data_IF_646116607627
#
_entry.id   IF_646116607627
#
_cell.length_a   1.000
_cell.length_b   1.000
_cell.length_c   1.000
_cell.angle_alpha   90.00
_cell.angle_beta   90.00
_cell.angle_gamma   90.00
#
_symmetry.space_group_name_H-M   'P 1'
#
loop_
_entity.id
_entity.type
_entity.pdbx_description
1 polymer ?
#
# COMPACT_ATOMS: atom_id res chain seq x y z
N UNK A 1 5.09 67.39 -10.42
CA UNK A 1 5.94 66.49 -9.97
C UNK A 1 5.99 65.10 -9.80
N UNK A 2 5.13 64.07 -11.15
CA UNK A 2 4.76 62.99 -10.54
C UNK A 2 5.88 61.72 -10.00
N UNK A 3 6.03 60.86 -9.11
CA UNK A 3 6.96 60.17 -8.41
C UNK A 3 6.42 58.97 -9.60
N UNK A 4 7.16 58.57 -10.74
CA UNK A 4 6.85 56.90 -11.16
C UNK A 4 7.51 56.20 -10.24
N UNK A 5 6.66 55.10 -9.10
CA UNK A 5 7.47 54.15 -8.73
C UNK A 5 7.28 52.94 -9.30
N UNK A 6 8.51 52.47 -10.05
CA UNK A 6 8.63 51.35 -10.76
C UNK A 6 8.88 50.21 -9.78
N UNK A 7 7.83 49.10 -10.00
CA UNK A 7 7.98 47.55 -8.78
C UNK A 7 8.69 46.44 -9.64
N UNK A 8 9.86 46.53 -9.18
CA UNK A 8 10.85 45.76 -9.49
C UNK A 8 10.06 44.25 -9.25
N UNK A 9 9.72 43.61 -10.33
CA UNK A 9 9.15 41.98 -9.75
C UNK A 9 10.23 40.94 -10.04
N UNK A 10 11.11 40.92 -8.58
CA UNK A 10 11.89 39.81 -8.93
C UNK A 10 11.30 38.55 -8.99
N UNK A 11 11.65 38.06 -10.43
CA UNK A 11 11.38 36.51 -10.51
C UNK A 11 12.24 35.65 -10.04
N UNK A 12 12.05 35.07 -9.05
CA UNK A 12 12.79 33.64 -8.36
C UNK A 12 12.76 32.27 -9.23
N UNK A 13 13.79 32.40 -9.99
CA UNK A 13 13.52 30.45 -10.70
C UNK A 13 13.17 29.41 -9.38
N UNK A 14 11.77 29.16 -10.21
CA UNK A 14 11.08 27.89 -9.59
C UNK A 14 11.84 26.45 -9.58
N UNK A 15 13.04 26.37 -9.01
CA UNK A 15 14.20 25.20 -9.87
C UNK A 15 12.44 23.91 -9.54
N UNK A 16 12.05 23.39 -10.64
CA UNK A 16 11.28 21.97 -10.96
C UNK A 16 11.89 21.15 -9.49
N UNK A 17 11.37 20.29 -8.88
CA UNK A 17 11.35 19.34 -7.82
C UNK A 17 11.97 18.36 -9.03
N UNK A 18 13.01 17.68 -8.94
CA UNK A 18 13.42 16.51 -9.46
C UNK A 18 13.26 14.99 -8.72
N UNK A 19 13.26 14.19 -9.15
CA UNK A 19 13.37 12.82 -8.48
C UNK A 19 14.36 12.04 -9.16
N UNK A 20 15.42 11.63 -8.28
CA UNK A 20 16.75 10.25 -9.16
C UNK A 20 16.27 9.06 -8.80
N UNK A 21 16.24 8.34 -9.27
CA UNK A 21 17.31 6.57 -8.55
C UNK A 21 18.74 7.16 -8.78
N UNK A 22 19.00 6.42 -7.66
CA UNK A 22 20.34 6.91 -7.36
C UNK A 22 20.57 5.00 -7.24
N UNK A 23 20.13 4.33 -6.95
CA UNK A 23 20.83 2.79 -6.76
C UNK A 23 18.99 1.74 -7.31
N UNK A 24 19.25 0.78 -7.95
CA UNK A 24 18.23 -0.09 -8.36
C UNK A 24 19.03 -1.53 -7.79
N UNK A 25 18.79 -2.44 -7.06
CA UNK A 25 19.43 -3.61 -6.40
C UNK A 25 17.97 -4.73 -6.57
N UNK A 26 18.78 -5.96 -6.39
CA UNK A 26 17.91 -7.33 -6.87
C UNK A 26 18.02 -7.30 -4.86
N UNK A 27 16.65 -7.95 -4.25
CA UNK A 27 16.49 -8.02 -2.76
C UNK A 27 16.62 -9.27 -2.93
N UNK A 28 15.83 -10.14 -4.50
CA UNK A 28 15.75 -12.07 -4.12
C UNK A 28 16.71 -12.02 -5.63
N UNK A 29 16.46 -13.24 -5.74
CA UNK A 29 17.01 -14.12 -6.90
C UNK A 29 16.08 -14.99 -7.27
N UNK A 30 16.59 -15.99 -8.32
CA UNK A 30 15.67 -17.07 -8.68
C UNK A 30 15.89 -18.24 -8.17
N UNK A 31 17.22 -17.81 -7.74
CA UNK A 31 16.98 -19.32 -6.73
C UNK A 31 17.44 -19.22 -5.56
N UNK A 32 16.35 -17.95 -5.07
CA UNK A 32 15.78 -17.76 -3.88
C UNK A 32 14.52 -18.04 -3.44
N UNK A 33 13.55 -18.29 -5.01
CA UNK A 33 12.08 -18.67 -5.23
C UNK A 33 11.23 -17.26 -5.70
N UNK A 34 9.95 -17.47 -5.92
CA UNK A 34 9.63 -16.70 -6.61
C UNK A 34 8.39 -15.73 -5.59
N UNK A 35 8.40 -14.66 -5.21
CA UNK A 35 7.47 -13.80 -4.30
C UNK A 35 7.08 -12.46 -5.74
N UNK A 36 6.22 -11.98 -4.11
CA UNK A 36 5.26 -11.12 -4.49
C UNK A 36 4.83 -10.18 -3.67
N UNK A 37 4.23 -8.84 -4.07
CA UNK A 37 4.15 -7.63 -2.86
C UNK A 37 4.60 -8.05 -1.57
N UNK A 38 6.02 -7.33 -2.06
CA UNK A 38 7.23 -6.44 -0.82
C UNK A 38 6.76 -5.70 -0.22
N UNK A 39 6.92 -5.70 1.14
CA UNK A 39 6.35 -4.60 2.36
C UNK A 39 7.52 -4.49 3.03
N UNK A 40 8.16 -3.16 3.16
CA UNK A 40 9.22 -2.89 4.23
C UNK A 40 8.25 -3.00 5.73
N UNK A 41 8.84 -3.92 6.31
CA UNK A 41 8.23 -3.51 8.08
C UNK A 41 9.70 -2.96 9.39
N UNK A 42 10.75 -2.69 8.14
CA UNK A 42 11.78 -1.79 8.77
C UNK A 42 12.61 -1.45 8.05
N UNK A 43 13.40 -0.52 8.49
CA UNK A 43 14.35 0.06 7.32
C UNK A 43 15.62 -1.24 6.99
N UNK A 44 15.56 -2.32 7.32
CA UNK A 44 16.43 -3.31 7.51
C UNK A 44 15.51 -4.79 6.84
N UNK A 45 14.43 -4.94 7.06
CA UNK A 45 13.21 -5.60 7.46
C UNK A 45 12.15 -5.98 6.10
N UNK A 46 11.91 -6.53 5.52
CA UNK A 46 11.23 -6.76 3.98
C UNK A 46 10.49 -8.03 4.12
N UNK A 47 9.17 -8.29 4.37
CA UNK A 47 8.19 -9.22 4.12
C UNK A 47 7.45 -9.46 2.77
N UNK A 48 7.03 -10.26 1.72
CA UNK A 48 6.73 -10.34 0.77
C UNK A 48 6.01 -12.05 0.90
N UNK A 49 5.10 -12.49 -0.08
CA UNK A 49 4.63 -13.26 -0.40
C UNK A 49 5.10 -14.52 -1.42
N UNK A 50 4.58 -15.54 -1.54
CA UNK A 50 4.55 -16.19 -2.99
C UNK A 50 3.64 -16.47 -3.52
N UNK A 51 3.66 -17.13 -5.16
CA UNK A 51 2.47 -17.19 -5.83
C UNK A 51 1.23 -17.61 -5.24
N UNK A 52 0.22 -16.70 -5.48
CA UNK A 52 -1.30 -17.30 -5.06
C UNK A 52 -1.40 -16.36 -4.00
N UNK A 53 -0.36 -15.61 -3.22
CA UNK A 53 -0.86 -15.06 -1.45
C UNK A 53 -0.66 -16.31 -0.46
N UNK A 54 0.29 -17.78 -0.89
CA UNK A 54 0.21 -18.36 -0.13
C UNK A 54 1.71 -18.06 0.76
N UNK A 55 1.83 -17.91 2.48
CA UNK A 55 2.41 -17.81 2.95
C UNK A 55 2.84 -16.26 3.14
N UNK A 56 4.24 -16.18 4.71
CA UNK A 56 4.81 -15.06 4.34
C UNK A 56 6.05 -15.44 4.75
N UNK A 57 7.30 -14.25 4.22
CA UNK A 57 8.68 -14.61 4.04
C UNK A 57 9.33 -13.60 4.41
N UNK A 58 10.29 -13.28 5.40
CA UNK A 58 11.11 -12.37 6.05
C UNK A 58 12.46 -12.43 5.20
N UNK A 59 12.96 -11.37 5.15
CA UNK A 59 13.89 -10.69 4.41
C UNK A 59 14.80 -10.12 5.61
N UNK A 60 16.03 -9.96 5.96
CA UNK A 60 16.29 -9.12 6.53
C UNK A 60 17.70 -8.38 5.77
N UNK A 61 18.28 -7.58 5.92
CA UNK A 61 19.19 -6.70 4.66
C UNK A 61 20.51 -7.77 4.53
N UNK A 62 20.95 -8.32 5.68
CA UNK A 62 22.37 -8.85 5.85
C UNK A 62 22.56 -10.61 6.18
N UNK A 63 21.18 -10.83 5.80
CA UNK A 63 20.44 -12.37 6.19
C UNK A 63 19.84 -12.96 4.93
N UNK A 64 19.29 -14.24 5.07
CA UNK A 64 18.72 -15.34 4.05
C UNK A 64 17.53 -14.86 4.01
N UNK A 65 16.27 -15.69 3.51
CA UNK A 65 14.78 -15.47 3.42
C UNK A 65 14.47 -16.60 4.59
N UNK A 66 13.94 -16.11 5.77
CA UNK A 66 13.30 -17.31 6.11
C UNK A 66 11.93 -16.89 6.23
N UNK A 67 11.15 -18.59 6.01
CA UNK A 67 9.54 -19.02 5.72
C UNK A 67 8.98 -18.02 7.33
N UNK A 68 8.28 -17.37 7.14
CA UNK A 68 7.39 -17.64 8.84
C UNK A 68 6.47 -18.02 8.72
N UNK A 69 5.56 -18.52 7.76
CA UNK A 69 4.61 -19.38 7.37
C UNK A 69 3.97 -20.14 6.17
N UNK A 70 3.16 -21.27 5.88
CA UNK A 70 2.57 -21.50 4.40
C UNK A 70 1.08 -21.55 4.24
N UNK A 71 0.47 -20.22 4.91
CA UNK A 71 -0.94 -20.55 4.93
C UNK A 71 -1.57 -19.88 4.01
N UNK A 72 -2.36 -20.47 3.36
CA UNK A 72 -3.80 -19.89 2.41
C UNK A 72 -4.46 -18.53 2.45
N UNK A 73 -3.79 -17.55 1.66
CA UNK A 73 -4.47 -16.34 2.00
C UNK A 73 -3.71 -15.23 2.66
N UNK A 74 -2.56 -15.60 3.00
CA UNK A 74 -1.53 -14.95 4.22
C UNK A 74 -1.19 -13.86 3.75
N UNK A 75 -0.92 -13.87 2.52
CA UNK A 75 0.27 -13.10 1.69
C UNK A 75 -0.86 -11.65 0.93
N UNK A 76 -2.16 -11.85 1.13
CA UNK A 76 -3.06 -10.96 0.64
C UNK A 76 -3.61 -9.58 1.65
N UNK A 77 -2.50 -8.58 1.20
CA UNK A 77 -2.52 -7.51 1.61
C UNK A 77 -2.50 -7.83 3.30
N UNK A 78 -1.58 -8.56 3.79
CA UNK A 78 -1.34 -8.57 4.94
C UNK A 78 -0.59 -6.83 5.53
N UNK A 79 -0.85 -7.08 7.18
CA UNK A 79 -0.22 -5.53 8.16
C UNK A 79 0.46 -5.58 8.56
N UNK A 80 1.62 -4.89 9.09
CA UNK A 80 2.77 -4.93 9.81
C UNK A 80 1.97 -3.24 10.96
N UNK A 81 2.54 -3.74 12.21
CA UNK A 81 2.25 -3.17 13.20
C UNK A 81 3.85 -3.04 13.82
N UNK A 82 4.17 -1.82 13.69
CA UNK A 82 6.05 -1.34 14.20
C UNK A 82 5.22 -1.65 15.83
N UNK A 83 4.43 -1.05 16.71
CA UNK A 83 4.09 -1.00 18.04
C UNK A 83 4.24 -2.45 18.46
N UNK A 84 3.67 -3.12 18.05
CA UNK A 84 4.02 -4.74 18.67
C UNK A 84 4.69 -5.32 17.98
N UNK A 85 5.70 -5.02 16.93
CA UNK A 85 6.05 -5.84 15.97
C UNK A 85 5.77 -7.05 15.33
N UNK A 86 4.26 -6.76 15.08
CA UNK A 86 3.50 -8.04 15.06
C UNK A 86 3.20 -8.23 13.14
N UNK A 87 2.90 -9.14 12.50
CA UNK A 87 1.89 -9.14 11.24
C UNK A 87 0.46 -9.42 11.45
N UNK A 88 -0.61 -8.98 11.18
CA UNK A 88 -1.99 -9.24 10.50
C UNK A 88 -1.78 -9.85 9.45
N UNK A 89 -2.54 -10.79 9.20
CA UNK A 89 -2.67 -11.77 8.20
C UNK A 89 -4.20 -12.68 8.07
N UNK A 90 -4.32 -12.89 6.95
CA UNK A 90 -5.96 -13.93 6.31
C UNK A 90 -5.23 -15.57 6.66
N UNK A 91 -5.85 -16.43 7.07
CA UNK A 91 -5.84 -17.59 6.43
C UNK A 91 -6.93 -18.32 5.94
N UNK A 92 -7.05 -18.96 4.10
CA UNK A 92 -8.21 -19.40 4.15
C UNK A 92 -8.23 -20.72 4.30
N UNK A 93 -9.61 -21.28 4.60
CA UNK A 93 -9.86 -22.15 4.53
C UNK A 93 -11.35 -22.72 3.52
N UNK A 94 -11.19 -23.98 3.20
CA UNK A 94 -12.37 -23.93 2.56
C UNK A 94 -12.73 -25.45 2.67
N UNK A 95 -14.17 -25.62 2.70
CA UNK A 95 -15.08 -26.45 3.35
C UNK A 95 -16.50 -26.56 2.85
N UNK A 96 -16.79 -27.52 2.16
CA UNK A 96 -18.27 -28.19 1.02
C UNK A 96 -17.99 -27.11 0.08
N UNK A 97 -17.08 -26.43 -0.51
CA UNK A 97 -17.12 -25.20 -1.57
C UNK A 97 -17.28 -23.79 -1.11
N UNK A 98 -16.98 -23.93 0.17
CA UNK A 98 -16.87 -22.65 0.90
C UNK A 98 -15.94 -22.12 1.35
N UNK A 99 -15.47 -20.85 1.17
CA UNK A 99 -14.37 -19.83 1.51
C UNK A 99 -14.87 -19.55 2.92
N UNK A 100 -13.76 -19.57 4.00
CA UNK A 100 -13.91 -19.47 5.83
C UNK A 100 -12.40 -18.73 5.88
N UNK A 101 -12.50 -17.54 6.34
CA UNK A 101 -11.32 -16.83 6.75
C UNK A 101 -10.76 -16.61 8.01
N UNK A 102 -10.00 -17.13 8.48
CA UNK A 102 -9.65 -17.05 10.20
C UNK A 102 -8.64 -15.78 9.87
N UNK A 103 -8.48 -14.84 11.02
CA UNK A 103 -7.77 -13.13 11.01
C UNK A 103 -6.71 -13.57 12.23
N UNK A 104 -5.19 -13.64 11.55
CA UNK A 104 -4.33 -14.22 12.67
C UNK A 104 -3.32 -13.36 12.82
N UNK A 105 -3.04 -13.43 13.98
CA UNK A 105 -1.87 -11.66 15.14
C UNK A 105 -0.37 -12.66 15.02
N UNK A 106 0.77 -12.50 14.54
CA UNK A 106 1.83 -12.88 14.47
C UNK A 106 3.30 -12.57 15.14
N UNK A 107 3.50 -12.47 16.52
CA UNK A 107 4.04 -11.56 16.85
C UNK A 107 5.59 -12.17 16.19
N UNK A 108 6.94 -10.87 15.57
CA UNK A 108 7.71 -11.75 15.19
C UNK A 108 8.86 -11.37 16.42
N UNK A 109 9.08 -11.00 17.38
CA UNK A 109 10.31 -11.11 18.30
C UNK A 109 9.95 -12.75 18.97
N UNK A 110 8.63 -12.73 19.27
CA UNK A 110 8.92 -14.54 20.01
C UNK A 110 8.16 -15.62 18.91
N UNK A 111 7.65 -15.39 17.73
CA UNK A 111 7.08 -16.01 17.14
C UNK A 111 6.12 -16.63 17.27
N UNK A 112 4.68 -16.03 18.43
CA UNK A 112 3.65 -16.19 18.55
C UNK A 112 2.32 -16.17 17.85
N UNK A 113 1.55 -16.60 18.11
CA UNK A 113 0.35 -16.72 16.81
C UNK A 113 -0.70 -16.26 18.08
N UNK A 114 -1.92 -15.86 17.38
CA UNK A 114 -3.47 -15.16 18.22
C UNK A 114 -4.20 -15.68 17.32
N UNK A 115 -5.10 -15.92 17.55
CA UNK A 115 -6.63 -16.04 16.50
C UNK A 115 -7.32 -14.89 16.89
N UNK A 116 -7.36 -13.78 16.27
CA UNK A 116 -8.38 -12.70 16.12
C UNK A 116 -9.27 -12.86 16.33
N UNK A 117 -10.16 -13.71 15.09
CA UNK A 117 -11.27 -13.93 14.43
C UNK A 117 -10.69 -15.15 13.54
N UNK A 118 -12.05 -16.60 14.14
CA UNK A 118 -12.22 -17.68 13.29
C UNK A 118 -13.06 -17.92 12.63
N UNK A 119 -13.00 -18.04 11.64
CA UNK A 119 -14.48 -19.16 10.45
C UNK A 119 -15.32 -17.63 10.19
N UNK A 120 -14.45 -16.90 9.49
CA UNK A 120 -15.27 -15.51 8.70
C UNK A 120 -15.59 -16.35 7.44
N UNK A 121 -16.39 -15.27 6.90
CA UNK A 121 -17.10 -14.68 5.48
C UNK A 121 -17.37 -13.49 4.70
N UNK A 122 -16.84 -13.71 3.66
CA UNK A 122 -16.67 -12.53 2.69
C UNK A 122 -15.95 -11.37 3.77
N UNK A 123 -14.73 -11.93 4.42
CA UNK A 123 -13.84 -10.73 4.87
C UNK A 123 -13.00 -10.14 3.81
N UNK A 124 -13.12 -9.14 4.25
CA UNK A 124 -12.84 -7.31 3.21
C UNK A 124 -11.21 -7.66 4.08
N UNK A 125 -10.69 -6.47 3.19
CA UNK A 125 -8.49 -6.85 3.99
C UNK A 125 -8.93 -6.00 5.11
N UNK A 126 -8.80 -6.86 5.97
CA UNK A 126 -8.37 -6.00 7.66
C UNK A 126 -7.23 -5.14 8.02
N UNK A 127 -7.53 -4.05 8.65
CA UNK A 127 -6.67 -2.85 8.43
C UNK A 127 -6.21 -2.10 9.67
N UNK A 128 -5.48 -2.36 10.44
CA UNK A 128 -5.06 -1.63 11.72
C UNK A 128 -5.29 -0.02 11.58
N UNK A 129 -5.43 0.42 13.01
CA UNK A 129 -5.95 1.81 13.25
C UNK A 129 -4.57 1.97 14.39
N UNK A 130 -3.71 2.57 14.03
CA UNK A 130 -2.64 2.97 15.00
C UNK A 130 -2.58 2.04 15.85
N UNK A 131 -2.27 0.56 15.17
CA UNK A 131 -1.96 -0.46 15.94
C UNK A 131 -2.27 -1.01 17.21
N UNK A 132 -3.93 -0.61 17.18
CA UNK A 132 -4.85 -0.72 18.52
C UNK A 132 -6.03 -1.68 18.45
N UNK A 133 -6.41 -1.27 17.12
CA UNK A 133 -7.65 -2.03 16.66
C UNK A 133 -7.66 -2.00 15.17
N UNK A 134 -8.17 -3.12 14.64
CA UNK A 134 -8.11 -3.80 13.52
C UNK A 134 -9.86 -3.14 12.78
N UNK A 135 -9.78 -2.69 12.18
CA UNK A 135 -11.34 -2.42 11.01
C UNK A 135 -10.84 -3.13 9.81
N UNK A 136 -12.73 -4.11 9.77
CA UNK A 136 -12.32 -4.66 8.66
C UNK A 136 -13.96 -5.09 8.25
N UNK A 137 -14.23 -5.57 7.12
CA UNK A 137 -15.72 -5.55 6.68
C UNK A 137 -15.73 -7.35 6.41
N UNK A 138 -17.42 -7.76 7.14
CA UNK A 138 -17.15 -9.00 6.22
C UNK A 138 -18.82 -9.09 6.01
N UNK A 139 -19.27 -10.08 5.63
CA UNK A 139 -21.03 -10.96 5.37
C UNK A 139 -21.86 -10.05 6.81
N UNK A 140 -21.32 -9.19 7.74
CA UNK A 140 -21.99 -8.70 8.68
C UNK A 140 -22.28 -7.43 8.34
N UNK A 141 -21.63 -6.74 7.84
CA UNK A 141 -21.20 -5.39 7.59
C UNK A 141 -19.67 -5.11 7.54
N UNK A 142 -19.36 -3.68 8.96
CA UNK A 142 -18.24 -3.24 9.70
C UNK A 142 -18.25 -3.74 10.45
N UNK A 143 -16.86 -4.42 10.81
CA UNK A 143 -16.72 -5.07 12.60
C UNK A 143 -15.08 -4.62 12.65
N UNK A 144 -14.90 -3.88 14.10
CA UNK A 144 -13.92 -3.96 15.04
C UNK A 144 -13.67 -4.63 15.98
N UNK A 145 -12.34 -4.77 15.94
CA UNK A 145 -11.66 -5.91 17.00
C UNK A 145 -10.49 -4.32 17.85
N UNK A 146 -11.02 -4.65 18.96
CA UNK A 146 -9.30 -4.02 19.99
C UNK A 146 -8.48 -5.04 20.13
N UNK A 147 -7.29 -4.98 19.96
CA UNK A 147 -6.06 -5.87 20.32
C UNK A 147 -5.35 -5.36 21.59
N UNK A 148 -5.19 -4.22 21.76
CA UNK A 148 -4.50 -3.52 23.53
C UNK A 148 -5.62 -2.76 24.18
N UNK A 149 -5.28 -2.93 24.60
CA UNK A 149 -6.00 -1.95 26.49
C UNK A 149 -6.02 -0.67 25.95
N UNK A 150 -7.38 0.05 25.95
CA UNK A 150 -7.96 1.55 25.65
C UNK A 150 -6.65 2.38 26.16
N UNK A 151 -5.76 2.87 25.30
CA UNK A 151 -4.96 3.98 25.48
C UNK A 151 -5.22 4.68 24.09
N UNK A 152 -5.93 5.61 24.00
CA UNK A 152 -5.82 6.71 22.89
C UNK A 152 -6.65 5.70 21.40
N UNK A 153 -7.61 5.25 20.89
CA UNK A 153 -8.45 5.25 20.06
C UNK A 153 -8.34 7.13 18.41
N UNK A 154 -7.34 7.37 18.94
CA UNK A 154 -7.11 8.43 17.27
C UNK A 154 -6.52 7.79 16.36
N UNK A 155 -6.95 6.47 15.55
CA UNK A 155 -6.37 6.45 14.67
C UNK A 155 -7.49 6.53 13.13
N UNK A 156 -6.77 6.48 11.89
CA UNK A 156 -7.58 6.12 11.16
C UNK A 156 -7.24 5.55 10.22
N UNK A 157 -8.29 4.18 9.09
CA UNK A 157 -7.52 3.98 8.60
C UNK A 157 -9.05 3.25 7.11
N UNK A 158 -8.83 2.97 6.16
CA UNK A 158 -9.56 2.39 5.45
C UNK A 158 -9.57 0.82 5.03
N UNK A 159 -10.22 0.63 4.58
CA UNK A 159 -10.44 -0.54 3.67
C UNK A 159 -11.65 -0.04 2.26
N UNK A 160 -11.62 -0.95 0.98
CA UNK A 160 -12.70 -0.67 0.24
C UNK A 160 -13.13 -1.73 -0.75
N UNK A 161 -14.32 -2.21 -1.10
CA UNK A 161 -14.93 -2.78 -1.76
C UNK A 161 -15.47 -2.22 -2.64
N UNK A 162 -17.02 -2.97 -3.23
CA UNK A 162 -18.15 -2.89 -4.15
C UNK A 162 -18.84 -1.83 -3.53
N UNK A 163 -19.02 -1.96 -2.44
CA UNK A 163 -19.86 -1.41 -1.09
C UNK A 163 -19.37 0.72 -1.16
N UNK A 164 -17.82 0.96 -1.40
CA UNK A 164 -17.11 1.91 -1.15
C UNK A 164 -16.15 1.99 -0.57
N UNK A 165 -15.25 3.67 -0.24
CA UNK A 165 -14.35 3.20 0.57
C UNK A 165 -14.98 3.48 2.35
N UNK A 166 -14.63 2.00 3.40
CA UNK A 166 -14.59 2.09 4.43
C UNK A 166 -13.84 2.67 5.54
N UNK A 167 -14.07 4.49 5.71
CA UNK A 167 -13.17 4.56 6.64
C UNK A 167 -13.45 4.31 8.33
N UNK A 168 -12.49 4.44 8.93
CA UNK A 168 -12.24 4.20 10.27
C UNK A 168 -11.46 5.60 10.79
N UNK A 169 -12.33 5.86 11.94
CA UNK A 169 -11.89 7.50 13.17
C UNK A 169 -12.33 7.23 14.23
N UNK A 170 -11.02 6.33 14.59
CA UNK A 170 -11.66 5.87 16.27
C UNK A 170 -12.77 5.20 16.34
N UNK A 171 -13.40 5.51 17.08
CA UNK A 171 -15.09 4.57 17.26
C UNK A 171 -15.83 4.66 15.96
N UNK A 172 -15.60 5.89 15.19
CA UNK A 172 -16.62 6.28 14.09
C UNK A 172 -16.33 5.74 12.48
N UNK A 173 -16.80 5.42 12.11
CA UNK A 173 -17.05 4.56 10.84
C UNK A 173 -17.58 5.70 9.74
N UNK A 174 -17.41 5.27 8.50
CA UNK A 174 -17.95 6.19 7.49
C UNK A 174 -18.13 5.01 6.29
N UNK A 175 -18.86 5.00 5.64
CA UNK A 175 -18.47 4.69 3.71
C UNK A 175 -18.77 5.69 3.09
N UNK A 176 -17.69 5.61 2.07
CA UNK A 176 -17.70 7.07 1.61
C UNK A 176 -17.51 6.49 0.27
N UNK A 177 -18.57 7.03 -1.40
CA UNK A 177 -18.33 6.80 -3.01
C UNK A 177 -17.62 8.01 -3.40
N UNK A 178 -16.98 8.29 -3.44
CA UNK A 178 -16.12 9.87 -3.94
C UNK A 178 -16.80 9.81 -6.01
N UNK A 179 -16.53 8.80 -6.01
CA UNK A 179 -17.28 8.39 -7.37
C UNK A 179 -18.64 7.87 -7.97
N UNK A 180 -18.94 7.83 -7.30
CA UNK A 180 -20.88 7.20 -7.30
C UNK A 180 -20.78 5.71 -6.51
N UNK A 181 -21.71 4.81 -7.29
CA UNK A 181 -21.31 3.12 -6.99
C UNK A 181 -20.56 2.49 -8.32
N UNK A 182 -19.97 1.60 -7.77
CA UNK A 182 -18.83 0.46 -8.16
C UNK A 182 -17.12 0.21 -7.16
N UNK A 183 -16.74 -0.15 -7.58
CA UNK A 183 -15.68 -1.05 -6.72
C UNK A 183 -14.36 0.17 -6.54
N UNK A 184 -14.05 -0.14 -5.35
CA UNK A 184 -12.84 0.59 -4.88
C UNK A 184 -11.95 0.22 -4.70
N UNK A 185 -10.65 -0.21 -4.72
CA UNK A 185 -9.54 -0.79 -4.45
C UNK A 185 -8.28 -0.40 -4.08
N UNK A 186 -7.48 -1.09 -3.71
CA UNK A 186 -6.31 0.20 -3.32
C UNK A 186 -5.87 1.09 -2.24
N UNK A 187 -6.71 1.64 -1.50
CA UNK A 187 -7.10 2.48 -0.88
C UNK A 187 -6.21 2.65 0.17
N UNK A 188 -5.36 3.87 0.72
CA UNK A 188 -4.67 4.30 2.11
C UNK A 188 -5.04 5.66 1.85
N UNK A 189 -4.34 5.66 3.62
CA UNK A 189 -4.80 6.92 3.89
C UNK A 189 -3.27 7.54 3.87
N UNK A 190 -3.27 9.37 3.39
CA UNK A 190 -2.43 9.60 3.57
C UNK A 190 -1.41 9.75 4.57
N UNK A 191 -0.06 10.22 4.75
CA UNK A 191 0.56 10.10 5.95
C UNK A 191 0.10 11.02 7.13
N UNK A 192 -0.04 12.14 6.61
CA UNK A 192 -0.82 13.09 7.31
C UNK A 192 -2.41 13.09 7.99
N UNK A 193 -2.56 12.01 7.54
CA UNK A 193 -3.87 11.02 8.02
C UNK A 193 -5.11 11.85 7.53
N UNK A 194 -5.37 13.25 6.73
CA UNK A 194 -5.96 13.82 5.90
C UNK A 194 -6.83 13.10 4.49
N UNK A 195 -6.10 12.51 4.20
CA UNK A 195 -6.66 12.00 2.32
C UNK A 195 -6.75 10.56 2.68
N UNK A 196 -7.61 10.06 1.27
CA UNK A 196 -7.40 9.31 1.19
C UNK A 196 -7.04 8.67 -0.54
N UNK A 197 -6.32 7.92 -0.70
CA UNK A 197 -5.57 7.80 -2.47
C UNK A 197 -6.69 6.09 -2.61
N UNK A 198 -7.24 6.74 -3.59
CA UNK A 198 -7.86 4.64 -4.04
C UNK A 198 -8.17 4.84 -5.37
N UNK A 199 -7.65 3.70 -6.31
CA UNK A 199 -8.23 3.37 -7.56
C UNK A 199 -9.50 2.60 -7.69
N UNK A 200 -10.34 3.05 -8.81
CA UNK A 200 -11.32 3.17 -9.04
C UNK A 200 -11.05 2.30 -10.54
N UNK A 201 -11.32 0.88 -10.93
CA UNK A 201 -11.24 0.08 -12.24
C UNK A 201 -11.90 0.86 -13.41
N UNK A 202 -11.47 0.91 -14.30
CA UNK A 202 -11.34 1.73 -15.61
C UNK A 202 -11.51 3.22 -15.13
N UNK A 203 -11.35 3.49 -14.26
CA UNK A 203 -11.46 5.48 -14.15
C UNK A 203 -9.84 6.01 -13.85
N UNK A 204 -9.45 4.91 -13.00
CA UNK A 204 -7.66 5.24 -12.24
C UNK A 204 -8.08 5.78 -11.08
N UNK A 205 -6.94 6.22 -10.85
CA UNK A 205 -6.98 6.50 -9.27
C UNK A 205 -6.89 8.10 -9.12
N UNK A 206 -7.46 8.26 -7.83
CA UNK A 206 -8.00 9.77 -7.19
C UNK A 206 -7.73 9.68 -5.74
N UNK A 207 -7.19 10.97 -5.08
CA UNK A 207 -7.39 11.52 -3.82
C UNK A 207 -8.63 12.05 -3.43
N UNK A 208 -9.16 11.86 -2.28
CA UNK A 208 -10.10 12.53 -1.97
C UNK A 208 -9.62 13.03 -0.43
N UNK A 209 -10.56 14.34 0.07
CA UNK A 209 -10.51 14.07 1.69
C UNK A 209 -11.31 13.40 2.64
N UNK A 210 -11.58 13.00 3.74
CA UNK A 210 -12.13 12.19 4.54
C UNK A 210 -13.70 12.58 4.70
N UNK A 211 -14.03 13.42 3.69
CA UNK A 211 -15.58 13.80 3.73
C UNK A 211 -16.16 12.73 2.29
N UNK A 212 -14.97 12.62 1.56
CA UNK A 212 -15.12 12.02 0.51
C UNK A 212 -15.30 12.98 -1.08
N UNK A 213 -14.82 14.25 -0.41
CA UNK A 213 -14.58 15.68 -1.83
C UNK A 213 -13.27 14.81 -2.40
N UNK A 214 -13.29 14.39 -3.76
CA UNK A 214 -12.59 14.97 -4.88
C UNK A 214 -11.39 15.74 -5.02
N UNK A 215 -10.06 15.61 -4.72
CA UNK A 215 -9.09 17.28 -4.47
C UNK A 215 -8.14 16.90 -5.66
N UNK A 216 -8.13 15.10 -6.18
CA UNK A 216 -7.06 15.48 -7.20
C UNK A 216 -7.35 13.83 -8.40
N UNK A 217 -6.83 14.15 -9.48
CA UNK A 217 -7.04 12.30 -10.22
C UNK A 217 -5.63 12.73 -10.47
N UNK A 218 -5.17 11.39 -10.19
CA UNK A 218 -3.48 10.56 -10.09
C UNK A 218 -3.63 10.29 -11.43
N UNK A 219 -4.41 9.90 -12.56
CA UNK A 219 -4.72 9.46 -13.83
C UNK A 219 -4.61 7.33 -13.66
N UNK A 220 -4.11 7.23 -14.96
CA UNK A 220 -4.16 6.13 -14.79
C UNK A 220 -3.01 5.31 -14.18
N UNK A 221 -2.86 5.07 -12.84
CA UNK A 221 -2.21 4.81 -11.61
C UNK A 221 -2.61 3.76 -11.14
N UNK A 222 -1.74 2.29 -11.39
CA UNK A 222 -2.30 1.00 -10.58
C UNK A 222 -1.55 0.55 -9.42
N UNK A 223 -1.87 -0.01 -8.45
CA UNK A 223 -1.54 -0.18 -7.13
C UNK A 223 -0.67 1.37 -6.56
N UNK A 224 -1.59 2.03 -6.33
CA UNK A 224 -0.95 3.86 -6.16
C UNK A 224 -0.52 3.62 -4.74
N UNK A 225 0.25 3.79 -4.26
CA UNK A 225 0.92 4.18 -3.06
C UNK A 225 1.48 6.16 -2.65
N UNK A 226 1.48 6.32 -1.36
CA UNK A 226 2.00 7.40 -0.92
C UNK A 226 3.72 7.27 -0.68
N UNK A 227 4.23 8.48 -1.26
CA UNK A 227 5.78 8.73 -0.30
C UNK A 227 5.04 9.24 1.01
N UNK A 228 6.39 8.55 1.76
CA UNK A 228 6.17 8.75 3.56
C UNK A 228 6.04 10.61 3.67
N UNK A 229 6.74 10.91 2.61
CA UNK A 229 5.87 12.65 3.15
C UNK A 229 4.39 13.21 2.74
N UNK A 230 3.81 12.12 2.08
CA UNK A 230 2.85 12.69 1.48
C UNK A 230 2.89 13.49 -0.05
N UNK A 231 3.88 13.74 -0.21
CA UNK A 231 4.22 14.63 -1.89
C UNK A 231 4.23 14.05 -2.79
N UNK A 232 4.72 12.96 -2.82
CA UNK A 232 4.22 12.16 -4.18
C UNK A 232 3.49 10.91 -3.95
N UNK A 233 3.05 10.09 -5.28
CA UNK A 233 2.36 9.05 -5.39
C UNK A 233 3.40 8.16 -6.47
N UNK A 234 3.79 7.09 -6.08
CA UNK A 234 4.54 6.08 -6.34
C UNK A 234 3.50 5.35 -6.93
N UNK A 235 3.14 4.58 -8.15
CA UNK A 235 2.35 3.40 -8.79
C UNK A 235 2.64 2.64 -9.85
N UNK A 236 1.78 1.88 -10.34
CA UNK A 236 2.56 0.87 -11.55
C UNK A 236 1.64 1.33 -13.08
N UNK A 237 2.66 1.62 -14.32
CA UNK A 237 1.75 2.02 -15.16
C UNK A 237 1.72 0.53 -16.31
N UNK A 238 0.80 -0.12 -16.04
CA UNK A 238 0.86 -1.75 -16.28
C UNK A 238 0.02 -1.73 -18.33
N UNK A 239 -0.10 -2.42 -18.99
CA UNK A 239 -0.06 -2.96 -20.29
C UNK A 239 -0.83 -4.36 -20.18
N UNK A 240 -2.21 -4.71 -20.71
CA UNK A 240 -2.61 -5.76 -21.22
C UNK A 240 -3.39 -5.80 -22.40
N UNK A 241 -3.41 -7.01 -22.28
CA UNK A 241 -3.71 -7.52 -23.59
C UNK A 241 -5.36 -8.80 -23.53
N UNK A 242 -5.90 -8.12 -22.02
CA UNK A 242 -7.60 -9.04 -21.21
C UNK A 242 -6.88 -10.23 -20.92
N UNK A 243 -5.70 -11.07 -21.40
CA UNK A 243 -5.50 -12.11 -20.54
C UNK A 243 -4.40 -12.10 -19.52
N UNK A 244 -3.41 -11.09 -19.52
CA UNK A 244 -2.28 -10.91 -19.17
C UNK A 244 -1.26 -9.62 -19.10
N UNK A 245 -0.75 -9.24 -18.49
CA UNK A 245 0.08 -7.72 -18.31
C UNK A 245 1.06 -8.07 -18.98
N UNK A 246 1.68 -7.66 -20.11
CA UNK A 246 2.06 -7.51 -21.37
C UNK A 246 3.54 -6.65 -20.78
N UNK A 247 3.14 -5.38 -20.53
CA UNK A 247 4.41 -4.41 -20.00
C UNK A 247 3.54 -3.78 -18.75
N UNK A 248 4.75 -3.14 -18.19
CA UNK A 248 4.53 -2.58 -17.06
C UNK A 248 5.81 -1.46 -16.25
N UNK A 249 5.57 -0.24 -16.02
CA UNK A 249 6.81 0.47 -15.11
C UNK A 249 6.68 1.20 -13.89
N UNK A 250 6.97 1.52 -13.25
CA UNK A 250 6.78 2.67 -11.26
C UNK A 250 7.23 3.43 -12.10
N UNK A 251 6.29 4.37 -11.65
CA UNK A 251 6.37 6.00 -11.95
C UNK A 251 6.05 5.89 -10.69
N UNK A 252 6.52 7.67 -10.73
CA UNK A 252 6.22 8.21 -9.27
C UNK A 252 5.57 9.91 -9.76
N UNK A 253 4.67 10.59 -9.18
CA UNK A 253 4.16 11.52 -9.68
C UNK A 253 3.71 12.48 -8.36
N UNK A 254 3.95 13.43 -8.46
CA UNK A 254 3.59 15.02 -7.49
C UNK A 254 2.62 15.33 -7.13
N UNK A 255 1.87 15.09 -6.12
CA UNK A 255 0.61 15.25 -5.78
C UNK A 255 0.32 16.98 -5.63
N UNK A 256 -0.68 17.33 -6.29
CA UNK A 256 -1.30 18.39 -6.54
C UNK A 256 0.24 19.02 -7.79
N UNK A 257 0.84 18.22 -7.96
CA UNK A 257 1.76 18.94 -9.47
C UNK A 257 1.76 18.44 -10.69
N UNK A 258 2.65 18.80 -11.57
CA UNK A 258 2.48 18.32 -12.98
C UNK A 258 3.61 16.96 -13.51
N UNK A 259 4.69 17.41 -12.14
CA UNK A 259 5.47 16.36 -12.04
C UNK A 259 5.40 15.18 -12.34
N UNK A 260 6.18 14.34 -13.06
CA UNK A 260 6.16 12.57 -13.37
C UNK A 260 7.19 11.53 -13.81
N UNK A 261 7.99 11.16 -13.51
CA UNK A 261 9.07 10.63 -13.45
C UNK A 261 8.62 9.17 -13.96
N UNK A 262 9.10 8.47 -15.14
CA UNK A 262 9.43 6.88 -15.01
C UNK A 262 10.34 6.51 -14.19
N UNK A 263 10.48 5.50 -13.11
CA UNK A 263 11.59 5.04 -12.18
C UNK A 263 12.61 3.56 -12.43
N UNK A 264 11.97 3.52 -13.40
CA UNK A 264 12.01 1.75 -13.92
C UNK A 264 12.96 1.84 -15.24
N UNK A 265 11.97 2.49 -16.27
CA UNK A 265 11.80 2.11 -17.64
C UNK A 265 12.78 1.26 -18.03
N UNK A 266 12.47 0.29 -18.41
CA UNK A 266 12.94 -1.19 -18.58
C UNK A 266 11.80 -1.99 -19.85
N UNK A 267 12.76 -1.99 -21.33
CA UNK A 267 12.02 -2.67 -21.98
C UNK A 267 11.81 -4.36 -21.93
N UNK A 268 12.53 -4.42 -21.37
CA UNK A 268 12.20 -6.45 -20.67
C UNK A 268 11.92 -6.66 -19.51
N UNK A 269 11.74 -6.27 -18.56
CA UNK A 269 10.92 -6.31 -17.05
C UNK A 269 9.53 -5.49 -16.62
N UNK A 270 8.71 -5.96 -16.46
CA UNK A 270 7.53 -6.47 -15.86
C UNK A 270 7.45 -5.91 -14.82
N UNK A 271 7.42 -4.62 -14.09
CA UNK A 271 7.91 -4.03 -12.53
C UNK A 271 6.30 -4.04 -12.40
N UNK A 272 6.07 -4.45 -11.17
CA UNK A 272 4.10 -4.50 -10.44
C UNK A 272 4.21 -4.46 -9.15
N UNK A 273 3.72 -3.80 -8.79
CA UNK A 273 2.76 -4.05 -7.21
C UNK A 273 4.07 -2.82 -6.19
N UNK A 274 4.16 -1.77 -6.81
CA UNK A 274 5.18 -1.03 -6.00
C UNK A 274 5.20 -0.55 -4.53
N UNK A 275 5.75 -0.73 -3.49
CA UNK A 275 5.74 -0.07 -1.76
C UNK A 275 6.52 0.75 -1.74
N UNK A 276 5.83 2.02 -1.11
CA UNK A 276 6.88 3.02 -0.98
C UNK A 276 7.64 2.76 0.73
N UNK A 277 8.42 2.77 1.07
CA UNK A 277 8.97 2.76 2.48
C UNK A 277 8.36 3.80 3.45
N UNK A 278 8.04 3.87 4.76
CA UNK A 278 7.85 4.56 5.49
C UNK A 278 9.19 5.08 6.34
N UNK A 279 9.97 4.64 6.30
CA UNK A 279 11.50 4.61 6.88
C UNK A 279 12.44 5.24 5.91
N UNK A 280 12.53 5.59 4.69
CA UNK A 280 13.54 6.13 3.93
C UNK A 280 12.99 6.26 2.27
N UNK A 281 13.54 6.90 2.01
CA UNK A 281 13.16 7.03 0.34
C UNK A 281 13.69 6.21 -0.91
N UNK A 282 12.94 4.85 -0.33
CA UNK A 282 13.02 3.74 -1.25
C UNK A 282 11.60 3.15 -1.68
N UNK A 283 11.35 2.47 -2.48
CA UNK A 283 10.08 1.56 -2.94
C UNK A 283 10.92 0.25 -3.30
N UNK A 284 10.19 -0.75 -3.13
CA UNK A 284 9.98 -2.25 -3.70
C UNK A 284 9.21 -2.49 -4.49
N UNK A 285 9.36 -3.02 -5.35
CA UNK A 285 8.35 -3.94 -6.18
C UNK A 285 8.84 -5.34 -6.46
N UNK A 286 8.03 -5.86 -7.31
CA UNK A 286 8.35 -7.05 -8.03
C UNK A 286 8.45 -7.17 -9.16
N UNK A 287 9.10 -7.88 -9.98
CA UNK A 287 8.79 -8.45 -11.67
C UNK A 287 7.82 -9.40 -11.68
N UNK A 288 7.22 -9.64 -13.07
CA UNK A 288 6.49 -10.37 -13.27
C UNK A 288 6.74 -11.94 -13.29
N UNK A 289 8.31 -11.98 -13.54
CA UNK A 289 8.66 -13.63 -12.54
C UNK A 289 8.91 -13.66 -11.14
N UNK A 290 8.54 -12.81 -10.28
CA UNK A 290 8.67 -12.86 -8.94
C UNK A 290 10.20 -12.56 -8.15
N UNK A 291 10.66 -11.65 -8.77
CA UNK A 291 12.05 -11.22 -8.21
C UNK A 291 11.31 -9.58 -7.69
N UNK A 292 12.21 -9.81 -6.47
CA UNK A 292 12.06 -8.55 -5.43
C UNK A 292 13.53 -7.27 -5.64
N UNK A 293 12.73 -6.04 -6.42
CA UNK A 293 14.31 -5.25 -6.53
C UNK A 293 13.29 -3.80 -5.33
N UNK A 294 14.72 -3.37 -5.07
CA UNK A 294 14.22 -2.08 -4.49
C UNK A 294 15.05 -0.81 -4.65
N UNK A 295 14.54 0.27 -5.27
CA UNK A 295 14.80 1.46 -5.38
C UNK A 295 15.25 2.27 -4.27
N UNK A 296 16.03 2.65 -4.77
CA UNK A 296 16.62 4.04 -3.73
C UNK A 296 16.48 4.98 -4.74
N UNK A 297 16.06 6.21 -3.87
CA UNK A 297 15.46 7.70 -4.71
C UNK A 297 16.30 8.81 -3.79
N UNK A 298 17.09 9.99 -4.64
CA UNK A 298 16.94 11.33 -4.25
C UNK A 298 16.15 12.56 -4.94
N UNK A 299 15.64 13.43 -4.07
CA UNK A 299 14.47 14.68 -4.21
C UNK A 299 15.57 15.94 -4.25
N UNK A 300 15.59 16.44 -5.13
CA UNK A 300 16.47 17.76 -5.38
C UNK A 300 15.20 18.65 -5.87
#
# INVERSE_FOLDING_TARGET
>A
MKLFRFLFLLAFPIFAQSVLVIKSEKVTSAEDGIFFYPKFISNSQIVFTSPKYKGLWLKNSDSGITELNNYNGAGYDFQYSSTDKSLLYRVDKFVDGLRFTDLIKHNLIDNSTEIIQKDLRNVQLPKYQKSSTIGYVNQNGIVKVETLAKNNLAGISVTADAEGIHLFIGEKEKTLKPLGDGNYIWSSVSPDGEKILFNFPGKGSYVCDLSGRLLFKVGFANYPTWSRDGNWIVYMKDFDNGSEITGSDIYIKKYLGKAEFNLTNTEDIIELYPSYSQYADEILYNTADGIIYKLSLKFN
#
